data_IF_959240477737
#
_entry.id   IF_959240477737
#
_cell.length_a   1.000
_cell.length_b   1.000
_cell.length_c   1.000
_cell.angle_alpha   90.00
_cell.angle_beta   90.00
_cell.angle_gamma   90.00
#
_symmetry.space_group_name_H-M   'P 1'
#
loop_
_entity.id
_entity.type
_entity.pdbx_description
1 polymer ?
#
# COMPACT_ATOMS: atom_id res chain seq x y z
N UNK A 1 -1.94 -7.26 22.91
CA UNK A 1 -1.96 -7.78 22.28
C UNK A 1 -0.72 -6.97 21.75
N UNK A 2 0.11 -7.02 20.47
CA UNK A 2 1.47 -6.16 20.08
C UNK A 2 0.65 -4.94 19.29
N UNK A 3 1.33 -3.48 20.03
CA UNK A 3 1.36 -2.52 19.02
C UNK A 3 1.17 -2.35 17.45
N UNK A 4 1.95 -3.18 16.93
CA UNK A 4 2.47 -3.68 15.68
C UNK A 4 1.03 -3.95 14.72
N UNK A 5 0.76 -4.89 15.45
CA UNK A 5 -0.21 -6.13 15.04
C UNK A 5 -1.80 -5.16 15.03
N UNK A 6 -2.09 -4.75 15.90
CA UNK A 6 -3.33 -3.95 16.28
C UNK A 6 -2.84 -2.30 15.10
N UNK A 7 -1.78 -2.08 14.63
CA UNK A 7 -1.74 -1.04 14.00
C UNK A 7 -1.36 -1.32 12.52
N UNK A 8 -1.28 -2.57 12.13
CA UNK A 8 -1.43 -3.40 10.65
C UNK A 8 -2.85 -3.57 10.38
N UNK A 9 -3.68 -3.64 11.74
CA UNK A 9 -5.43 -4.00 11.27
C UNK A 9 -5.96 -2.93 10.93
N UNK A 10 -5.95 -1.56 12.30
CA UNK A 10 -6.49 -0.56 11.76
C UNK A 10 -5.65 0.32 10.58
N UNK A 11 -4.41 0.32 9.86
CA UNK A 11 -4.17 0.47 8.49
C UNK A 11 -5.13 -0.49 7.52
N UNK A 12 -4.80 -1.47 7.71
CA UNK A 12 -6.02 -2.66 6.81
C UNK A 12 -7.38 -2.15 6.41
N UNK A 13 -7.89 -1.94 7.83
CA UNK A 13 -9.28 -1.75 7.65
C UNK A 13 -9.66 -0.03 6.99
N UNK A 14 -8.54 0.71 7.71
CA UNK A 14 -8.79 2.22 7.31
C UNK A 14 -8.14 2.38 5.66
N UNK A 15 -7.10 1.36 4.99
CA UNK A 15 -7.15 1.57 3.56
C UNK A 15 -8.11 1.51 2.68
N UNK A 16 -9.01 -0.11 3.61
CA UNK A 16 -10.07 -0.69 2.61
C UNK A 16 -11.15 0.34 2.42
N UNK A 17 -11.61 1.32 3.57
CA UNK A 17 -12.54 2.19 3.72
C UNK A 17 -12.26 3.63 2.52
N UNK A 18 -10.95 3.61 2.77
CA UNK A 18 -10.29 4.69 2.10
C UNK A 18 -10.93 4.76 0.53
N UNK A 19 -10.15 3.71 0.06
CA UNK A 19 -10.07 3.23 -1.20
C UNK A 19 -11.44 2.60 -1.68
N UNK A 20 -12.17 1.92 -0.97
CA UNK A 20 -13.76 1.63 -1.41
C UNK A 20 -13.73 0.76 -2.58
N UNK A 21 -14.43 1.08 -3.74
CA UNK A 21 -14.32 -0.02 -4.77
C UNK A 21 -13.79 -0.20 -5.84
N UNK A 22 -12.75 1.11 -5.49
CA UNK A 22 -11.64 0.67 -6.48
C UNK A 22 -10.73 -0.21 -6.26
N UNK A 23 -10.66 -0.94 -4.83
CA UNK A 23 -9.75 -1.91 -5.01
C UNK A 23 -10.29 -3.26 -4.75
N UNK A 24 -9.68 -4.37 -5.65
CA UNK A 24 -10.02 -5.97 -5.42
C UNK A 24 -9.51 -6.34 -4.29
N UNK A 25 -8.43 -5.93 -3.45
CA UNK A 25 -7.87 -7.01 -2.01
C UNK A 25 -6.84 -5.57 -1.81
N UNK A 26 -6.93 -5.68 0.06
CA UNK A 26 -5.65 -5.22 0.65
C UNK A 26 -5.72 -6.18 1.77
N UNK A 27 -4.14 -6.37 1.44
CA UNK A 27 -3.56 -7.77 2.24
C UNK A 27 -1.95 -7.27 2.62
N UNK A 28 -1.46 -8.31 3.65
CA UNK A 28 -0.29 -8.20 3.82
C UNK A 28 0.94 -9.79 2.93
N UNK A 29 -0.35 -10.12 2.20
CA UNK A 29 -0.31 -11.71 1.38
C UNK A 29 0.37 -11.17 0.23
N UNK A 30 1.40 -11.02 -0.30
CA UNK A 30 2.42 -10.99 -1.42
C UNK A 30 1.77 -11.72 -2.74
N UNK A 31 1.15 -13.19 -2.08
CA UNK A 31 0.63 -14.18 -3.06
C UNK A 31 -0.95 -14.00 -3.40
N UNK A 32 -1.56 -12.99 -2.27
CA UNK A 32 -2.73 -12.69 -2.71
C UNK A 32 -3.14 -11.41 -3.02
N UNK A 33 -1.74 -10.37 -3.31
CA UNK A 33 -1.69 -8.68 -3.72
C UNK A 33 -1.94 -9.43 -5.58
N UNK A 34 -2.91 -9.62 -6.28
CA UNK A 34 -2.97 -9.92 -7.49
C UNK A 34 -4.17 -8.75 -8.05
N UNK A 35 -4.02 -8.05 -8.98
CA UNK A 35 -4.59 -7.00 -8.88
C UNK A 35 -5.49 -7.88 -10.56
N UNK A 36 -6.77 -7.28 -10.10
CA UNK A 36 -7.79 -7.50 -11.29
C UNK A 36 -8.55 -6.88 -12.10
N UNK A 37 -8.52 -7.36 -13.23
CA UNK A 37 -9.04 -6.03 -14.25
C UNK A 37 -9.99 -4.66 -14.18
N UNK A 38 -9.38 -3.61 -14.12
CA UNK A 38 -10.16 -2.51 -13.73
C UNK A 38 -9.71 -2.20 -12.37
N UNK A 39 -9.13 -2.58 -11.44
CA UNK A 39 -9.07 -2.76 -10.02
C UNK A 39 -7.62 -2.82 -9.98
N UNK A 40 -7.50 -1.86 -8.83
CA UNK A 40 -5.72 -2.16 -7.85
C UNK A 40 -6.03 -2.97 -6.36
N UNK A 41 -5.03 -3.64 -6.73
CA UNK A 41 -4.52 -4.78 -5.69
C UNK A 41 -3.54 -4.03 -4.37
N UNK A 42 -3.92 -3.88 -3.13
CA UNK A 42 -3.01 -3.04 -2.03
C UNK A 42 -2.14 -4.18 -1.32
N UNK A 43 -0.91 -4.23 -1.61
CA UNK A 43 0.09 -4.71 -0.98
C UNK A 43 0.69 -4.02 0.57
N UNK A 44 0.27 -4.26 1.99
CA UNK A 44 1.08 -3.80 2.68
C UNK A 44 2.18 -4.53 3.26
N UNK A 45 3.75 -3.73 3.12
CA UNK A 45 4.52 -4.78 3.40
C UNK A 45 4.93 -4.52 5.14
N UNK A 46 6.02 -5.60 5.60
CA UNK A 46 6.09 -5.39 6.93
C UNK A 46 6.68 -3.88 7.41
N UNK A 47 6.31 -3.37 8.16
CA UNK A 47 7.21 -1.87 8.70
C UNK A 47 8.59 -1.90 8.89
N UNK A 48 8.98 -1.06 8.67
CA UNK A 48 10.65 -0.96 9.50
C UNK A 48 10.46 -0.33 10.31
N UNK A 49 11.19 -0.89 11.42
CA UNK A 49 11.23 0.01 12.48
C UNK A 49 12.96 -0.34 13.23
N UNK A 50 12.63 1.20 13.51
CA UNK A 50 14.36 2.01 14.15
C UNK A 50 13.95 2.38 15.30
N UNK A 51 15.17 2.13 16.04
CA UNK A 51 15.10 2.09 17.27
C UNK A 51 16.41 3.76 17.89
N UNK A 52 15.66 4.69 17.84
CA UNK A 52 16.53 5.54 17.92
C UNK A 52 16.91 5.75 19.76
N UNK A 53 18.06 5.31 20.03
CA UNK A 53 18.34 5.26 21.47
C UNK A 53 17.69 4.03 21.94
N UNK A 54 17.40 4.33 23.46
CA UNK A 54 16.48 3.68 24.24
C UNK A 54 14.78 3.98 24.48
N UNK A 55 14.75 5.21 23.98
CA UNK A 55 13.34 6.28 23.92
C UNK A 55 12.70 6.19 22.69
N UNK A 56 12.77 6.29 21.44
CA UNK A 56 12.62 6.31 20.61
C UNK A 56 12.26 5.26 19.53
N UNK A 57 10.99 4.48 19.25
CA UNK A 57 10.97 3.42 18.84
C UNK A 57 9.93 4.02 17.16
N UNK A 58 10.46 3.92 16.10
CA UNK A 58 9.72 4.52 14.97
C UNK A 58 9.45 3.63 14.44
N UNK A 59 7.97 3.84 13.52
CA UNK A 59 7.39 2.42 12.69
C UNK A 59 7.25 3.00 11.65
N UNK A 60 7.58 2.53 10.27
CA UNK A 60 7.16 3.23 9.05
C UNK A 60 6.81 2.02 8.41
N UNK A 61 5.48 2.46 7.72
CA UNK A 61 5.35 1.62 6.65
C UNK A 61 4.97 1.80 4.90
N UNK A 62 5.00 0.83 4.40
CA UNK A 62 5.05 0.72 2.91
C UNK A 62 4.15 0.47 2.54
N UNK A 63 3.03 1.03 1.77
CA UNK A 63 2.02 0.22 1.10
C UNK A 63 1.97 0.41 -0.47
N UNK A 64 2.07 -0.90 -1.32
CA UNK A 64 1.86 -0.61 -2.89
C UNK A 64 1.11 -0.86 -3.16
N UNK A 65 0.64 0.39 -4.17
CA UNK A 65 -0.82 0.00 -5.04
C UNK A 65 -0.19 -0.57 -6.61
N UNK A 66 -0.73 -1.69 -6.52
CA UNK A 66 -0.38 -2.90 -7.92
C UNK A 66 -1.43 -2.62 -9.25
N UNK A 67 -1.44 -2.35 -10.16
CA UNK A 67 -2.58 -2.58 -11.38
C UNK A 67 -1.77 -3.43 -12.65
N UNK A 68 -2.22 -4.21 -12.77
CA UNK A 68 -2.07 -4.66 -14.53
C UNK A 68 -0.65 -5.13 -14.69
N UNK A 69 -0.08 -5.12 -15.56
CA UNK A 69 1.34 -5.84 -16.30
C UNK A 69 2.45 -4.85 -16.31
N UNK A 70 3.47 -4.95 -16.86
CA UNK A 70 4.19 -4.28 -17.30
C UNK A 70 4.02 -3.74 -18.78
N UNK A 71 3.47 -5.01 -19.43
CA UNK A 71 3.01 -4.43 -21.02
C UNK A 71 1.77 -3.21 -21.39
N UNK A 72 1.09 -2.67 -19.89
CA UNK A 72 -0.06 -2.24 -19.70
C UNK A 72 0.31 -0.96 -18.68
N UNK A 73 1.67 -0.39 -18.80
CA UNK A 73 1.95 0.55 -18.30
C UNK A 73 0.79 1.71 -17.84
N UNK A 74 1.26 1.98 -18.91
CA UNK A 74 -0.15 3.22 -19.20
C UNK A 74 -1.32 3.50 -18.60
N UNK A 75 -2.23 2.22 -19.10
CA UNK A 75 -3.48 1.59 -18.48
C UNK A 75 -3.19 1.07 -16.78
N UNK A 76 -2.28 1.06 -16.49
CA UNK A 76 -2.25 0.27 -14.72
C UNK A 76 -1.70 2.15 -14.56
N UNK A 77 -1.29 3.21 -15.04
CA UNK A 77 -1.08 4.62 -14.39
C UNK A 77 -2.57 5.17 -14.14
N UNK A 78 -3.72 5.06 -15.05
CA UNK A 78 -5.11 5.30 -15.22
C UNK A 78 -6.04 4.84 -13.66
N UNK A 79 -5.29 3.49 -13.62
CA UNK A 79 -5.79 2.94 -12.34
C UNK A 79 -5.44 3.16 -11.10
N UNK A 80 -4.36 3.41 -11.03
CA UNK A 80 -3.38 4.12 -9.60
C UNK A 80 -3.60 5.42 -9.53
N UNK A 81 -3.43 6.34 -10.28
CA UNK A 81 -3.26 7.76 -9.97
C UNK A 81 -5.01 8.10 -9.30
N UNK A 82 -6.13 7.58 -9.85
CA UNK A 82 -7.13 7.80 -8.83
C UNK A 82 -7.15 7.05 -7.37
N UNK A 83 -6.38 6.43 -7.22
CA UNK A 83 -6.55 5.75 -5.96
C UNK A 83 -5.81 6.47 -5.17
N UNK A 84 -4.48 7.17 -5.38
CA UNK A 84 -3.50 7.99 -5.12
C UNK A 84 -3.96 9.52 -4.62
N UNK A 85 -5.25 9.52 -5.34
CA UNK A 85 -5.61 10.94 -5.11
C UNK A 85 -6.80 10.64 -3.95
N UNK A 86 -7.66 9.97 -4.65
CA UNK A 86 -8.51 9.40 -3.14
C UNK A 86 -7.60 9.43 -1.64
N UNK A 87 -6.60 8.46 -1.76
CA UNK A 87 -6.04 8.43 -0.33
C UNK A 87 -5.41 9.90 0.02
N UNK A 88 -5.21 10.81 -0.36
CA UNK A 88 -4.85 11.85 -0.59
C UNK A 88 -5.67 12.76 -0.29
N UNK A 89 -7.08 12.92 -0.79
CA UNK A 89 -8.28 13.40 -0.67
C UNK A 89 -8.53 13.19 1.13
N UNK A 90 -8.40 12.29 1.66
CA UNK A 90 -8.87 10.95 2.56
C UNK A 90 -7.81 11.61 3.36
N UNK A 91 -6.71 12.15 3.62
CA UNK A 91 -5.60 12.84 4.65
C UNK A 91 -5.06 11.67 4.82
N UNK A 92 -5.09 10.75 4.11
CA UNK A 92 -3.89 9.49 4.46
C UNK A 92 -2.31 9.97 4.82
N UNK A 93 -2.05 9.76 5.99
CA UNK A 93 -0.35 10.51 6.16
C UNK A 93 0.58 10.35 5.28
N UNK A 94 0.41 10.03 4.32
CA UNK A 94 1.93 9.66 3.18
C UNK A 94 2.88 10.96 3.66
N UNK A 95 3.88 10.13 3.27
CA UNK A 95 5.51 10.52 3.75
C UNK A 95 5.68 11.06 1.71
N UNK A 96 5.62 9.77 1.06
CA UNK A 96 6.20 9.80 -0.04
C UNK A 96 5.33 9.05 -0.99
N UNK A 97 5.24 9.24 -2.00
CA UNK A 97 4.79 8.25 -3.09
C UNK A 97 6.08 8.23 -5.15
N UNK A 98 5.95 6.93 -5.12
CA UNK A 98 6.52 6.70 -6.55
C UNK A 98 6.48 5.32 -7.23
N UNK A 99 6.37 5.48 -8.36
CA UNK A 99 6.50 4.69 -9.09
C UNK A 99 7.52 3.33 -9.40
N UNK A 100 7.13 1.94 -8.94
CA UNK A 100 7.89 0.84 -8.83
C UNK A 100 7.58 -0.44 -9.16
N UNK A 101 8.31 -1.30 -10.24
CA UNK A 101 8.17 -2.04 -10.54
C UNK A 101 7.91 -3.22 -9.09
N UNK A 102 6.87 -4.69 -9.75
CA UNK A 102 6.38 -4.97 -8.01
C UNK A 102 6.59 -6.66 -9.21
N UNK A 103 7.63 -7.36 -8.92
CA UNK A 103 7.67 -8.91 -9.17
C UNK A 103 6.68 -9.92 -8.20
N UNK A 104 5.55 -10.73 -9.06
CA UNK A 104 4.84 -12.09 -8.50
C UNK A 104 5.20 -12.90 -8.94
N UNK A 105 5.51 -14.00 -8.49
CA UNK A 105 6.06 -15.30 -8.85
C UNK A 105 5.17 -15.70 -9.15
N UNK A 106 4.93 -16.03 -11.06
CA UNK A 106 3.91 -16.64 -11.50
C UNK A 106 3.83 -15.95 -12.27
N UNK A 107 3.54 -14.75 -11.95
CA UNK A 107 2.70 -13.52 -12.77
C UNK A 107 3.20 -12.56 -13.65
N UNK A 108 5.06 -12.71 -13.54
CA UNK A 108 5.98 -11.80 -13.90
C UNK A 108 6.00 -10.22 -13.10
N UNK A 109 6.34 -9.01 -14.08
CA UNK A 109 6.78 -7.77 -13.35
C UNK A 109 5.37 -6.94 -13.59
N UNK A 110 4.04 -6.43 -12.62
CA UNK A 110 3.36 -5.92 -12.38
C UNK A 110 4.14 -4.07 -12.55
N UNK A 111 2.81 -3.01 -12.58
CA UNK A 111 3.33 -1.94 -12.46
C UNK A 111 2.66 -1.51 -10.98
N UNK A 112 3.57 -0.57 -10.63
CA UNK A 112 3.13 -0.57 -8.79
C UNK A 112 3.75 1.29 -8.59
N UNK A 113 2.89 1.79 -7.76
CA UNK A 113 3.18 2.96 -6.52
C UNK A 113 3.69 2.31 -5.39
N UNK A 114 4.62 2.52 -4.80
CA UNK A 114 5.25 2.41 -3.35
C UNK A 114 4.86 3.73 -2.92
N UNK A 115 3.98 3.90 -1.59
CA UNK A 115 3.31 4.93 -0.83
C UNK A 115 4.13 4.38 0.05
N UNK A 116 5.17 5.34 0.96
CA UNK A 116 5.45 5.51 2.19
C UNK A 116 4.65 6.47 3.19
N UNK A 117 4.23 5.69 4.12
CA UNK A 117 3.26 6.57 4.96
C UNK A 117 4.80 7.43 6.18
N UNK A 118 4.07 7.92 6.94
CA UNK A 118 4.60 9.08 8.16
C UNK A 118 4.43 8.12 9.46
N UNK A 119 5.08 8.44 10.54
CA UNK A 119 4.41 7.46 11.70
C UNK A 119 2.89 7.44 11.59
N UNK A 120 2.16 6.53 12.00
CA UNK A 120 0.81 5.80 12.24
C UNK A 120 0.13 7.09 13.50
N UNK A 121 -0.41 7.85 13.44
CA UNK A 121 -0.90 8.25 14.99
C UNK A 121 -2.42 7.39 15.15
N UNK A 122 -2.30 6.51 15.48
CA UNK A 122 -3.51 5.32 15.78
C UNK A 122 -3.87 5.51 17.03
N UNK A 123 -4.51 6.46 17.77
CA UNK A 123 -4.77 6.64 19.15
C UNK A 123 -5.77 4.94 20.33
#
# INVERSE_FOLDING_TARGET
MSRIISEREALMDMLTDMIGDLVAVVTIDAQEARPLPGKVAVLIDPPNITYEGWQFVNTEWTVNLIAGTTATQIESLDLIIPVLERLHERHLNMKAAKPVTYSLAGVGNLAAYEITLNPLEIN
#
